data_IF_166034972159
#
_entry.id   IF_166034972159
#
_cell.length_a   1.000
_cell.length_b   1.000
_cell.length_c   1.000
_cell.angle_alpha   90.00
_cell.angle_beta   90.00
_cell.angle_gamma   90.00
#
_symmetry.space_group_name_H-M   'P 1'
#
loop_
_entity.id
_entity.type
_entity.pdbx_description
1 polymer ?
#
# COMPACT_ATOMS: atom_id res chain seq x y z
N UNK A 1 -34.67 5.72 -26.06
CA UNK A 1 -33.52 5.55 -25.85
C UNK A 1 -33.07 5.97 -24.15
N UNK A 2 -33.69 4.68 -22.91
CA UNK A 2 -33.55 5.24 -22.16
C UNK A 2 -32.50 4.23 -21.43
N UNK A 3 -31.53 5.36 -20.74
CA UNK A 3 -30.21 4.47 -20.37
C UNK A 3 -30.20 3.72 -18.90
N UNK A 4 -29.49 2.48 -19.18
CA UNK A 4 -29.84 1.44 -18.36
C UNK A 4 -29.70 2.05 -16.51
N UNK A 5 -30.67 1.29 -15.81
CA UNK A 5 -30.61 1.94 -14.34
C UNK A 5 -29.24 2.22 -13.67
N UNK A 6 -27.91 1.57 -14.32
CA UNK A 6 -26.65 1.63 -13.95
C UNK A 6 -26.09 3.36 -14.03
N UNK A 7 -26.46 3.55 -15.65
CA UNK A 7 -26.14 4.70 -15.59
C UNK A 7 -26.94 6.49 -15.51
N UNK A 8 -28.12 5.99 -14.73
CA UNK A 8 -28.79 6.76 -14.15
C UNK A 8 -28.61 6.88 -12.60
N UNK A 9 -27.80 5.32 -12.30
CA UNK A 9 -27.18 5.82 -10.78
C UNK A 9 -25.91 6.39 -10.54
N UNK A 10 -25.21 5.90 -11.49
CA UNK A 10 -23.70 6.63 -11.76
C UNK A 10 -24.04 8.32 -11.96
N UNK A 11 -24.81 9.17 -13.11
CA UNK A 11 -25.36 10.59 -13.21
C UNK A 11 -25.39 11.07 -12.31
N UNK A 12 -26.83 10.10 -11.03
CA UNK A 12 -26.66 10.94 -9.62
C UNK A 12 -25.58 10.94 -8.95
N UNK A 13 -24.62 9.83 -8.61
CA UNK A 13 -23.28 9.98 -7.38
C UNK A 13 -22.70 10.65 -8.40
N UNK A 14 -21.86 11.10 -9.47
CA UNK A 14 -21.35 12.33 -9.92
C UNK A 14 -21.90 13.69 -9.61
N UNK A 15 -23.19 13.64 -9.98
CA UNK A 15 -23.87 14.66 -9.18
C UNK A 15 -23.85 15.08 -7.80
N UNK A 16 -23.60 14.04 -6.79
CA UNK A 16 -23.28 14.21 -5.69
C UNK A 16 -22.20 14.25 -5.08
N UNK A 17 -21.35 14.01 -5.32
CA UNK A 17 -19.86 14.14 -5.55
C UNK A 17 -19.67 15.33 -5.90
N UNK A 18 -20.02 16.56 -7.18
CA UNK A 18 -20.10 17.59 -7.31
C UNK A 18 -20.57 18.73 -6.16
N UNK A 19 -21.53 18.13 -5.85
CA UNK A 19 -22.07 18.82 -4.78
C UNK A 19 -21.24 18.94 -3.87
N UNK A 20 -21.02 17.93 -3.05
CA UNK A 20 -19.62 17.32 -1.90
C UNK A 20 -18.73 18.33 -2.24
N UNK A 21 -17.53 18.11 -3.19
CA UNK A 21 -16.68 18.93 -3.56
C UNK A 21 -17.15 20.38 -3.65
N UNK A 22 -18.04 20.89 -3.97
CA UNK A 22 -18.74 22.16 -3.50
C UNK A 22 -18.51 22.84 -2.23
N UNK A 23 -19.75 22.08 -1.66
CA UNK A 23 -20.40 22.88 -0.50
C UNK A 23 -19.55 22.42 1.15
N UNK A 24 -18.39 21.24 0.64
CA UNK A 24 -18.23 20.09 1.82
C UNK A 24 -16.42 20.60 1.71
N UNK A 25 -16.28 21.83 2.71
CA UNK A 25 -14.71 22.40 3.20
C UNK A 25 -13.65 21.07 2.65
N UNK A 26 -12.95 20.52 1.94
CA UNK A 26 -11.82 19.59 1.49
C UNK A 26 -10.69 19.71 0.97
N UNK A 27 -9.42 19.32 1.75
CA UNK A 27 -8.49 19.83 1.30
C UNK A 27 -7.24 18.72 1.10
N UNK A 28 -6.52 18.77 0.36
CA UNK A 28 -5.98 17.68 -0.37
C UNK A 28 -4.41 18.26 0.10
N UNK A 29 -3.22 16.54 0.61
CA UNK A 29 -2.17 16.59 1.45
C UNK A 29 -1.60 15.51 0.34
N UNK A 30 -0.06 15.53 0.25
CA UNK A 30 0.47 14.49 -0.12
C UNK A 30 1.43 13.48 0.86
N UNK A 31 0.25 12.63 1.02
CA UNK A 31 1.05 11.51 1.56
C UNK A 31 2.11 10.88 0.99
N UNK A 32 3.37 10.61 1.89
CA UNK A 32 4.19 10.03 1.46
C UNK A 32 4.16 8.38 1.25
N UNK A 33 4.52 7.30 0.91
CA UNK A 33 4.41 5.75 0.86
C UNK A 33 5.31 6.01 2.59
N UNK A 34 6.42 6.60 2.95
CA UNK A 34 7.40 6.81 3.89
C UNK A 34 6.90 7.05 5.25
N UNK A 35 5.50 8.09 4.86
CA UNK A 35 5.12 8.93 6.13
C UNK A 35 4.64 7.39 6.86
N UNK A 36 4.74 7.91 8.71
CA UNK A 36 3.81 7.01 9.28
C UNK A 36 2.28 6.58 9.50
N UNK A 37 1.30 5.51 9.24
CA UNK A 37 0.12 5.59 9.19
C UNK A 37 -0.58 6.38 9.86
N UNK A 38 -0.09 7.17 11.31
CA UNK A 38 -0.32 8.24 11.91
C UNK A 38 -0.32 9.40 11.24
N UNK A 39 0.50 9.82 10.54
CA UNK A 39 0.92 10.82 10.26
C UNK A 39 0.05 11.46 9.22
N UNK A 40 -1.27 12.52 9.46
CA UNK A 40 -2.40 12.61 8.75
C UNK A 40 -1.64 14.25 8.68
N UNK A 41 -2.65 15.01 7.85
CA UNK A 41 -2.87 16.44 7.46
C UNK A 41 -1.73 17.25 8.72
N UNK A 42 -2.62 17.03 9.79
CA UNK A 42 -2.08 18.07 11.33
C UNK A 42 -0.61 17.77 11.53
N UNK A 43 -0.35 16.46 11.80
CA UNK A 43 0.93 16.79 11.94
C UNK A 43 1.90 17.39 10.92
N UNK A 44 1.58 17.38 9.29
CA UNK A 44 2.51 17.81 8.30
C UNK A 44 2.31 19.38 8.44
N UNK A 45 1.39 19.70 8.74
CA UNK A 45 0.97 21.53 8.69
C UNK A 45 1.94 21.80 9.94
N UNK A 46 2.00 21.38 11.06
CA UNK A 46 2.90 21.46 12.60
C UNK A 46 4.30 21.43 12.00
N UNK A 47 4.87 20.16 10.95
CA UNK A 47 6.30 19.90 10.62
C UNK A 47 6.36 21.31 9.67
N UNK A 48 5.66 21.84 9.04
CA UNK A 48 5.67 22.52 7.72
C UNK A 48 5.99 24.25 9.08
N UNK A 49 5.03 24.58 9.90
CA UNK A 49 5.52 25.81 10.60
C UNK A 49 6.68 25.80 11.71
N UNK A 50 6.99 23.91 12.07
CA UNK A 50 8.37 24.17 12.51
C UNK A 50 9.22 24.24 11.62
N UNK A 51 9.39 23.94 10.34
CA UNK A 51 10.57 23.97 9.64
C UNK A 51 10.14 25.80 9.18
N UNK A 52 8.87 26.48 9.17
CA UNK A 52 9.60 27.67 8.24
C UNK A 52 9.94 28.83 9.74
N UNK A 53 9.35 28.47 10.72
CA UNK A 53 10.20 29.09 12.21
C UNK A 53 11.62 28.75 12.27
N UNK A 54 12.09 27.49 12.07
CA UNK A 54 13.41 27.26 12.07
C UNK A 54 14.00 28.18 10.93
N UNK A 55 13.49 28.45 9.61
CA UNK A 55 14.28 28.92 8.64
C UNK A 55 14.30 30.39 9.32
N UNK A 56 13.06 30.87 9.76
CA UNK A 56 13.37 32.44 10.62
C UNK A 56 14.08 32.57 11.34
N UNK A 57 14.00 31.58 12.37
CA UNK A 57 14.99 31.87 13.28
C UNK A 57 16.73 31.70 13.02
N UNK A 58 17.23 30.46 12.28
CA UNK A 58 18.50 30.61 11.48
C UNK A 58 19.23 31.94 10.44
N UNK A 59 18.00 32.82 10.06
CA UNK A 59 18.40 33.62 8.97
C UNK A 59 18.33 34.99 10.07
N UNK A 60 17.60 35.34 10.79
CA UNK A 60 17.16 36.35 11.88
C UNK A 60 17.59 35.58 13.77
N UNK A 61 18.63 35.58 14.28
CA UNK A 61 18.57 34.68 15.60
C UNK A 61 18.03 35.72 16.51
N UNK A 62 16.79 36.04 16.72
CA UNK A 62 16.40 36.96 17.87
C UNK A 62 15.62 36.09 18.86
N UNK A 63 15.67 36.49 19.78
CA UNK A 63 14.91 35.57 21.08
C UNK A 63 13.45 35.61 21.11
N UNK A 64 12.89 36.38 20.51
CA UNK A 64 11.29 36.25 19.80
C UNK A 64 11.73 35.28 18.65
N UNK A 65 12.48 34.76 17.57
CA UNK A 65 12.28 33.83 16.51
C UNK A 65 12.96 32.62 17.41
N UNK A 66 13.53 32.67 18.13
CA UNK A 66 13.86 31.62 18.91
C UNK A 66 12.46 30.95 19.61
N UNK A 67 11.90 32.14 20.39
CA UNK A 67 10.75 31.30 21.31
C UNK A 67 9.14 31.04 20.04
N UNK A 68 9.55 30.99 19.26
CA UNK A 68 7.83 30.84 17.80
C UNK A 68 9.04 29.06 17.63
N UNK A 69 10.39 29.46 17.33
CA UNK A 69 10.62 28.23 16.80
C UNK A 69 10.10 27.12 17.65
N UNK A 70 10.49 26.98 19.26
CA UNK A 70 10.42 26.25 20.34
C UNK A 70 8.93 26.25 20.73
N UNK A 71 7.95 27.30 20.46
CA UNK A 71 6.57 26.97 20.33
C UNK A 71 6.24 25.98 19.49
N UNK A 72 6.84 26.07 18.32
CA UNK A 72 6.76 25.39 16.96
C UNK A 72 7.17 24.08 17.30
N UNK A 73 7.88 23.41 18.04
CA UNK A 73 8.56 22.85 18.26
C UNK A 73 7.57 21.61 19.31
N UNK A 74 7.66 22.68 20.33
CA UNK A 74 5.95 21.89 21.33
C UNK A 74 4.71 21.27 20.59
N UNK A 75 4.48 22.35 19.93
CA UNK A 75 3.22 22.36 19.03
C UNK A 75 3.18 21.32 18.73
N UNK A 76 4.64 20.62 17.40
CA UNK A 76 4.51 19.57 16.40
C UNK A 76 4.63 18.31 17.29
N UNK A 77 5.65 18.25 18.68
CA UNK A 77 5.23 17.23 19.17
C UNK A 77 3.93 16.39 20.11
N UNK A 78 3.75 17.88 20.36
CA UNK A 78 2.30 17.62 20.91
C UNK A 78 1.15 16.80 19.75
N UNK A 79 1.19 17.19 19.10
CA UNK A 79 0.16 17.06 17.44
C UNK A 79 0.52 15.64 17.20
N UNK A 80 2.11 15.16 17.44
CA UNK A 80 2.38 14.27 16.94
C UNK A 80 1.66 12.79 18.06
N UNK A 81 2.00 12.87 19.16
CA UNK A 81 1.49 12.49 20.16
C UNK A 81 0.10 12.19 20.34
N UNK A 82 -0.79 13.39 19.63
CA UNK A 82 -2.05 13.39 19.75
C UNK A 82 -2.74 12.27 18.67
N UNK A 83 -1.66 12.32 17.50
CA UNK A 83 -2.21 11.53 16.23
C UNK A 83 -2.08 10.10 16.62
N UNK A 84 -0.49 9.78 16.83
CA UNK A 84 -0.06 8.31 17.28
C UNK A 84 -1.36 7.76 18.38
N UNK A 85 -1.50 8.10 19.60
CA UNK A 85 -3.11 7.84 20.27
C UNK A 85 -3.52 7.75 19.65
N UNK A 86 -4.39 8.56 18.78
CA UNK A 86 -5.97 8.27 18.08
C UNK A 86 -5.84 7.25 17.06
N UNK A 87 -4.64 7.40 16.11
CA UNK A 87 -4.51 5.86 15.28
C UNK A 87 -4.65 4.69 16.58
N UNK A 88 -3.87 4.69 17.29
CA UNK A 88 -3.99 3.03 18.49
C UNK A 88 -5.03 3.13 19.03
N UNK A 89 -5.91 4.40 19.37
CA UNK A 89 -7.01 3.94 19.65
C UNK A 89 -8.34 3.54 18.56
N UNK A 90 -8.20 3.82 17.45
CA UNK A 90 -8.99 4.04 16.09
C UNK A 90 -8.61 2.57 15.62
N UNK A 91 -7.14 1.67 15.82
CA UNK A 91 -6.99 0.63 15.36
C UNK A 91 -7.48 -0.37 16.62
N UNK A 92 -7.45 -0.27 17.80
CA UNK A 92 -7.89 -0.61 18.99
C UNK A 92 -9.59 -0.74 18.59
N UNK A 93 -10.26 0.09 18.13
CA UNK A 93 -11.86 -0.30 18.08
C UNK A 93 -12.09 -0.64 16.94
N UNK A 94 -11.52 -1.12 16.01
CA UNK A 94 -11.64 -1.49 15.02
C UNK A 94 -10.83 -3.24 15.37
N UNK A 95 -10.06 -3.30 16.04
CA UNK A 95 -9.84 -4.76 16.70
C UNK A 95 -10.89 -5.47 17.46
N UNK A 96 -11.64 -4.84 18.68
CA UNK A 96 -12.73 -4.58 19.22
C UNK A 96 -14.12 -4.61 18.82
N UNK A 97 -14.64 -4.54 17.99
CA UNK A 97 -15.55 -3.82 17.51
C UNK A 97 -16.78 -5.32 17.70
N UNK A 98 -17.44 -4.93 17.61
CA UNK A 98 -18.22 -6.16 17.12
C UNK A 98 -18.60 -6.01 15.81
N UNK A 99 -18.67 -7.68 14.93
CA UNK A 99 -18.70 -7.81 13.88
C UNK A 99 -17.51 -8.14 13.17
N UNK A 100 -16.06 -7.73 13.73
CA UNK A 100 -15.10 -8.05 12.96
C UNK A 100 -14.83 -9.06 12.49
N UNK A 101 -14.78 -9.91 11.90
CA UNK A 101 -14.42 -11.30 10.82
C UNK A 101 -13.11 -11.55 10.97
N UNK A 102 -12.78 -13.06 11.39
CA UNK A 102 -11.32 -13.17 11.45
C UNK A 102 -10.39 -12.64 10.38
N UNK A 103 -10.78 -12.68 9.09
CA UNK A 103 -10.07 -12.11 7.84
C UNK A 103 -9.51 -10.80 8.16
N UNK A 104 -10.56 -9.89 8.79
CA UNK A 104 -10.02 -8.40 8.99
C UNK A 104 -9.28 -8.20 9.85
N UNK A 105 -9.96 -9.31 11.26
CA UNK A 105 -8.53 -9.27 12.27
C UNK A 105 -7.30 -9.56 12.02
N UNK A 106 -7.34 -10.73 11.12
CA UNK A 106 -5.66 -10.54 11.05
C UNK A 106 -5.16 -9.94 9.88
N UNK A 107 -5.52 -9.31 8.92
CA UNK A 107 -5.57 -8.59 8.09
C UNK A 107 -4.68 -7.39 8.83
N UNK A 108 -5.38 -6.54 10.16
CA UNK A 108 -4.82 -5.71 11.10
C UNK A 108 -3.79 -6.18 11.28
N UNK A 109 -3.88 -7.00 12.09
CA UNK A 109 -3.09 -7.60 13.00
C UNK A 109 -1.31 -7.72 12.34
N UNK A 110 -1.83 -8.42 10.90
CA UNK A 110 -0.34 -8.20 10.37
C UNK A 110 -0.32 -6.86 9.78
N UNK A 111 -1.09 -5.84 9.44
CA UNK A 111 -0.52 -4.42 9.07
C UNK A 111 0.33 -4.14 10.66
N UNK A 112 -0.21 -4.17 11.35
CA UNK A 112 0.22 -3.75 12.58
C UNK A 112 2.21 -4.36 13.31
N UNK A 113 1.83 -5.49 12.80
CA UNK A 113 3.78 -6.47 12.99
C UNK A 113 4.20 -5.79 11.95
N UNK A 114 3.56 -5.20 10.75
CA UNK A 114 4.67 -4.83 9.62
C UNK A 114 5.09 -5.71 8.72
N UNK A 115 4.36 -7.11 9.08
CA UNK A 115 4.84 -8.62 8.12
C UNK A 115 3.72 -8.65 6.89
N UNK A 116 3.25 -7.66 6.59
CA UNK A 116 1.80 -7.27 5.60
C UNK A 116 2.54 -6.97 4.32
N UNK A 117 3.78 -6.84 4.20
CA UNK A 117 4.85 -6.45 2.81
C UNK A 117 5.77 -7.30 2.61
N UNK A 118 6.37 -8.91 3.15
CA UNK A 118 7.39 -9.22 2.61
C UNK A 118 7.06 -10.21 2.12
N UNK A 119 6.16 -10.66 1.23
CA UNK A 119 6.21 -11.46 0.44
C UNK A 119 7.71 -12.22 -1.07
N UNK A 120 9.14 -11.83 0.00
CA UNK A 120 10.39 -12.26 -0.85
C UNK A 120 9.99 -13.77 -0.37
N UNK A 121 10.36 -14.59 -1.63
CA UNK A 121 10.96 -15.67 -1.91
C UNK A 121 12.05 -15.43 -1.24
N UNK A 122 12.16 -16.53 -0.21
CA UNK A 122 13.81 -16.81 0.37
C UNK A 122 14.78 -16.78 -0.58
N UNK A 123 16.19 -16.26 0.00
CA UNK A 123 16.96 -16.67 -0.69
C UNK A 123 17.15 -17.69 -0.94
N UNK A 124 17.40 -18.10 -2.17
CA UNK A 124 17.48 -19.35 -3.02
C UNK A 124 19.12 -19.87 -3.68
N UNK A 125 19.09 -21.22 -2.99
CA UNK A 125 20.71 -21.60 -3.12
C UNK A 125 20.62 -22.13 -4.75
N UNK A 126 21.83 -21.75 -5.08
CA UNK A 126 22.39 -21.87 -6.86
C UNK A 126 23.15 -23.45 -6.41
N UNK A 127 23.61 -23.92 -7.59
CA UNK A 127 24.32 -25.13 -7.56
C UNK A 127 25.87 -25.33 -7.15
N UNK A 128 26.24 -24.01 -7.46
CA UNK A 128 27.44 -23.77 -6.88
C UNK A 128 27.52 -23.25 -5.79
N UNK A 129 26.58 -23.05 -4.97
CA UNK A 129 27.20 -22.82 -3.35
C UNK A 129 26.53 -21.30 -3.04
N UNK A 130 26.57 -20.82 -3.99
CA UNK A 130 26.21 -19.36 -3.79
C UNK A 130 24.54 -19.19 -3.75
N UNK A 131 23.92 -17.87 -2.97
CA UNK A 131 22.85 -17.68 -3.23
C UNK A 131 22.21 -16.51 -3.57
N UNK A 132 21.23 -16.39 -4.36
CA UNK A 132 20.57 -15.55 -4.70
C UNK A 132 19.33 -14.76 -4.16
N UNK A 133 19.66 -13.66 -3.82
CA UNK A 133 19.38 -12.97 -2.92
C UNK A 133 18.18 -12.02 -2.94
N UNK A 134 18.84 -10.79 -4.58
CA UNK A 134 17.62 -10.14 -5.18
C UNK A 134 16.50 -10.96 -5.85
N UNK A 135 15.64 -10.10 -6.01
CA UNK A 135 14.33 -10.98 -6.75
C UNK A 135 14.76 -11.10 -8.30
N UNK A 136 15.50 -10.20 -9.11
CA UNK A 136 15.97 -10.83 -10.02
C UNK A 136 16.98 -12.08 -10.28
N UNK A 137 18.23 -12.18 -9.49
CA UNK A 137 18.58 -13.24 -9.46
C UNK A 137 18.07 -14.15 -9.40
N UNK A 138 16.90 -14.25 -8.11
CA UNK A 138 15.79 -15.57 -8.42
C UNK A 138 15.24 -16.03 -9.35
N UNK A 139 14.55 -15.14 -10.52
CA UNK A 139 13.93 -14.90 -12.03
C UNK A 139 14.88 -15.43 -12.42
N UNK A 140 16.04 -15.09 -12.67
CA UNK A 140 16.87 -16.00 -13.69
C UNK A 140 17.35 -17.07 -13.05
N UNK A 141 17.49 -17.38 -11.95
CA UNK A 141 18.04 -18.78 -11.46
C UNK A 141 16.76 -20.06 -11.78
N UNK A 142 15.74 -19.74 -11.70
CA UNK A 142 14.34 -20.36 -12.05
C UNK A 142 14.24 -20.53 -13.38
N UNK A 143 14.58 -19.58 -14.33
CA UNK A 143 14.71 -19.48 -15.50
C UNK A 143 15.65 -20.72 -16.19
N UNK A 144 16.83 -20.26 -15.58
CA UNK A 144 17.96 -21.45 -15.96
C UNK A 144 17.55 -22.31 -15.54
N UNK A 145 17.24 -23.37 -14.34
CA UNK A 145 16.45 -23.76 -13.76
C UNK A 145 15.42 -24.91 -14.93
N UNK A 146 14.55 -24.22 -15.27
CA UNK A 146 13.10 -24.42 -15.88
C UNK A 146 13.72 -24.71 -17.71
N UNK A 147 14.78 -24.22 -18.18
CA UNK A 147 15.30 -24.30 -19.70
C UNK A 147 16.05 -25.64 -20.05
N UNK A 148 16.87 -25.54 -18.76
CA UNK A 148 17.75 -27.00 -18.32
C UNK A 148 16.88 -28.35 -18.69
N UNK A 149 15.64 -28.24 -17.40
CA UNK A 149 14.97 -29.59 -17.14
C UNK A 149 13.96 -29.33 -18.49
N UNK A 150 13.48 -28.31 -18.88
CA UNK A 150 12.93 -28.20 -20.19
C UNK A 150 13.21 -28.71 -21.54
N UNK A 151 14.26 -29.25 -21.54
CA UNK A 151 15.08 -29.77 -22.68
C UNK A 151 14.17 -31.40 -23.35
N UNK A 152 13.46 -31.49 -24.03
CA UNK A 152 13.05 -32.58 -25.15
C UNK A 152 14.04 -33.63 -25.73
N UNK A 153 14.08 -34.57 -24.80
CA UNK A 153 15.09 -35.25 -25.46
C UNK A 153 15.20 -35.89 -26.40
N UNK A 154 13.79 -36.19 -26.90
CA UNK A 154 13.43 -37.13 -28.38
C UNK A 154 12.57 -36.08 -28.96
N UNK A 155 12.33 -35.40 -30.11
CA UNK A 155 12.05 -34.79 -30.63
C UNK A 155 10.91 -35.39 -31.80
N UNK A 156 11.58 -37.10 -31.69
CA UNK A 156 10.01 -37.94 -32.26
C UNK A 156 9.61 -38.43 -31.85
N UNK A 157 9.41 -38.62 -29.78
CA UNK A 157 8.68 -39.40 -29.23
C UNK A 157 7.43 -38.85 -29.30
N UNK A 158 6.60 -40.10 -29.73
CA UNK A 158 4.92 -39.75 -29.83
C UNK A 158 4.12 -39.21 -28.02
N UNK A 159 3.48 -38.06 -28.58
CA UNK A 159 2.99 -37.69 -27.05
C UNK A 159 2.19 -38.90 -26.20
N UNK A 160 2.25 -38.92 -24.83
CA UNK A 160 1.49 -39.51 -24.43
C UNK A 160 0.03 -39.27 -24.50
N UNK A 161 -0.51 -40.77 -25.35
CA UNK A 161 -2.10 -40.80 -25.85
C UNK A 161 -2.86 -40.51 -24.72
N UNK A 162 -3.05 -39.43 -24.14
CA UNK A 162 -4.32 -39.05 -23.12
C UNK A 162 -5.94 -39.04 -23.93
N UNK A 163 -6.09 -39.91 -23.18
CA UNK A 163 -7.73 -40.27 -23.42
C UNK A 163 -8.53 -39.15 -23.16
N UNK A 164 -8.92 -39.06 -24.59
CA UNK A 164 -10.53 -38.01 -24.77
C UNK A 164 -11.30 -37.84 -23.51
N UNK A 165 -11.46 -37.16 -22.70
CA UNK A 165 -12.34 -37.18 -21.70
C UNK A 165 -13.10 -36.44 -22.12
N UNK A 166 -13.48 -35.51 -23.68
CA UNK A 166 -14.79 -34.85 -23.73
C UNK A 166 -15.30 -35.49 -24.99
N UNK A 167 -16.70 -35.60 -25.43
CA UNK A 167 -17.32 -35.86 -26.21
C UNK A 167 -18.05 -34.67 -27.14
N UNK A 168 -17.45 -33.52 -26.89
CA UNK A 168 -17.58 -32.43 -27.67
C UNK A 168 -16.55 -31.88 -29.08
N UNK A 169 -17.08 -32.26 -30.26
CA UNK A 169 -16.92 -31.75 -31.49
C UNK A 169 -17.29 -30.34 -32.11
N UNK A 170 -15.97 -29.30 -31.91
CA UNK A 170 -16.09 -27.67 -32.10
C UNK A 170 -16.48 -27.59 -33.54
N UNK A 171 -17.70 -27.85 -34.38
CA UNK A 171 -18.20 -27.91 -35.88
C UNK A 171 -17.80 -26.31 -35.95
N UNK A 172 -16.89 -26.16 -36.61
CA UNK A 172 -15.84 -24.72 -37.07
C UNK A 172 -17.22 -24.39 -38.13
N UNK A 173 -17.57 -23.56 -38.29
CA UNK A 173 -18.68 -22.29 -39.37
C UNK A 173 -17.87 -22.14 -40.23
#
# INVERSE_FOLDING_TARGET
MTGCADEKARAFTERLKSLQRQHVPHRQYTSRPTDQPWFGYRCRLEAERKYSAWLHYKRNPTLHNKTLHREACRSMTATSMWAQRRWENDLRSKLCGPGVGSKTWWSLIKEIQGTSHRETIPPLTRLDGTTATSSKEKADLLADIFSTEMTVAETNRSPPQLAQECDQEITMV
#
